data_IF_402559307379
#
_entry.id   IF_402559307379
#
_cell.length_a   1.000
_cell.length_b   1.000
_cell.length_c   1.000
_cell.angle_alpha   90.00
_cell.angle_beta   90.00
_cell.angle_gamma   90.00
#
_symmetry.space_group_name_H-M   'P 1'
#
loop_
_entity.id
_entity.type
_entity.pdbx_description
1 polymer ?
#
# COMPACT_ATOMS: atom_id res chain seq x y z
N UNK A 1 12.02 5.56 -12.12
CA UNK A 1 12.54 5.97 -10.60
C UNK A 1 11.81 5.59 -9.37
N UNK A 2 12.02 5.17 -8.57
CA UNK A 2 11.08 4.68 -7.15
C UNK A 2 10.26 5.97 -6.54
N UNK A 3 9.70 6.13 -6.27
CA UNK A 3 8.91 6.86 -5.40
C UNK A 3 7.20 6.56 -5.43
N UNK A 4 7.29 7.12 -3.89
CA UNK A 4 5.79 7.22 -3.32
C UNK A 4 4.47 7.35 -3.98
N UNK A 5 3.41 6.96 -4.42
CA UNK A 5 2.15 6.81 -5.34
C UNK A 5 1.21 6.25 -4.55
N UNK A 6 1.80 5.59 -3.68
CA UNK A 6 0.41 4.80 -2.76
C UNK A 6 0.62 4.72 -1.24
N UNK A 7 -0.42 5.29 -0.68
CA UNK A 7 -0.60 4.84 0.88
C UNK A 7 -1.56 4.12 1.30
N UNK A 8 -1.69 2.78 1.89
CA UNK A 8 -2.69 2.04 2.25
C UNK A 8 -3.08 2.40 3.89
N UNK A 9 -4.16 2.47 4.37
CA UNK A 9 -4.62 2.75 5.68
C UNK A 9 -5.27 1.80 6.00
N UNK A 10 -5.27 1.39 7.33
CA UNK A 10 -6.26 0.47 8.07
C UNK A 10 -7.19 0.96 7.76
N UNK A 11 -8.26 -0.03 7.56
CA UNK A 11 -9.75 0.03 7.70
C UNK A 11 -10.60 -0.61 8.44
N UNK A 12 -10.23 -1.90 9.27
CA UNK A 12 -11.16 -3.20 9.36
C UNK A 12 -12.18 -3.24 10.45
N UNK A 13 -11.90 -2.46 11.27
CA UNK A 13 -12.84 -1.96 12.29
C UNK A 13 -14.19 -0.99 11.99
N UNK A 14 -13.59 0.08 10.85
CA UNK A 14 -14.66 1.20 10.71
C UNK A 14 -14.57 1.43 9.49
N UNK A 15 -14.54 0.80 8.28
CA UNK A 15 -14.64 0.77 6.89
C UNK A 15 -14.93 1.76 6.02
N UNK A 16 -16.43 1.86 6.67
CA UNK A 16 -17.90 2.64 6.07
C UNK A 16 -17.85 3.91 6.38
N UNK A 17 -17.34 3.92 7.84
CA UNK A 17 -16.83 5.09 8.36
C UNK A 17 -15.99 6.07 8.07
N UNK A 18 -14.92 5.55 7.65
CA UNK A 18 -13.86 5.91 7.47
C UNK A 18 -13.72 6.23 5.97
N UNK A 19 -13.97 5.61 5.48
CA UNK A 19 -14.48 6.05 3.51
C UNK A 19 -15.34 7.30 3.93
N UNK A 20 -16.22 7.51 4.42
CA UNK A 20 -16.75 8.66 4.52
C UNK A 20 -16.39 9.67 5.23
N UNK A 21 -15.44 9.44 6.44
CA UNK A 21 -14.83 10.71 6.49
C UNK A 21 -13.92 10.99 5.80
N UNK A 22 -13.53 10.95 5.09
CA UNK A 22 -12.33 11.12 4.36
C UNK A 22 -13.42 12.00 3.00
N UNK A 23 -13.84 11.28 2.53
CA UNK A 23 -14.79 12.01 1.32
C UNK A 23 -15.70 13.42 2.03
N UNK A 24 -16.01 13.11 3.55
CA UNK A 24 -16.48 14.61 3.76
C UNK A 24 -15.25 15.45 4.50
N UNK A 25 -14.70 15.18 4.41
CA UNK A 25 -13.70 16.38 5.18
C UNK A 25 -12.68 16.97 4.30
N UNK A 26 -12.79 16.01 2.75
CA UNK A 26 -11.33 16.19 1.96
C UNK A 26 -11.91 16.10 0.27
N UNK A 27 -12.73 15.63 0.35
CA UNK A 27 -13.69 15.54 -1.07
C UNK A 27 -13.18 14.48 -1.91
N UNK A 28 -12.48 13.00 -1.17
CA UNK A 28 -12.19 12.20 -2.05
C UNK A 28 -12.97 11.45 -2.30
N UNK A 29 -12.91 10.89 -3.49
CA UNK A 29 -13.87 10.01 -4.80
C UNK A 29 -13.06 8.79 -4.80
N UNK A 30 -13.70 8.01 -4.01
CA UNK A 30 -13.36 6.53 -4.03
C UNK A 30 -13.84 5.39 -4.91
N UNK A 31 -13.43 4.37 -5.72
CA UNK A 31 -13.51 3.63 -5.77
C UNK A 31 -14.22 2.44 -5.18
N UNK A 32 -14.93 1.59 -4.98
CA UNK A 32 -14.78 0.10 -4.20
C UNK A 32 -14.60 -0.89 -5.05
N UNK A 33 -13.53 -1.43 -4.34
CA UNK A 33 -13.41 -2.92 -4.88
C UNK A 33 -14.02 -4.40 -3.82
N UNK A 34 -15.28 -4.29 -3.40
CA UNK A 34 -15.25 -5.55 -2.90
C UNK A 34 -16.20 -4.54 -1.31
N UNK A 35 -16.39 -5.30 -0.44
CA UNK A 35 -17.20 -4.67 0.57
C UNK A 35 -15.95 -4.14 1.78
N UNK A 36 -14.72 -4.35 1.57
CA UNK A 36 -13.83 -4.55 2.28
C UNK A 36 -12.45 -3.22 1.86
N UNK A 37 -12.25 -3.13 0.48
CA UNK A 37 -11.34 -1.89 0.44
C UNK A 37 -11.80 -1.04 -0.94
N UNK A 38 -11.80 0.02 -0.59
CA UNK A 38 -11.41 1.32 -1.12
C UNK A 38 -10.46 1.88 -1.83
N UNK A 39 -10.72 2.86 -3.03
CA UNK A 39 -8.80 3.47 -3.33
C UNK A 39 -9.75 4.72 -4.46
N UNK A 40 -8.77 5.97 -4.12
CA UNK A 40 -9.32 6.89 -4.91
C UNK A 40 -8.22 6.12 -6.03
N UNK A 41 -8.39 7.11 -7.35
CA UNK A 41 -7.69 7.00 -8.73
C UNK A 41 -7.21 8.17 -9.14
N UNK A 42 -7.25 8.85 -8.45
CA UNK A 42 -6.82 10.71 -9.60
C UNK A 42 -6.22 10.86 -9.52
N UNK A 43 -5.47 10.80 -8.59
CA UNK A 43 -4.05 11.55 -7.89
C UNK A 43 -2.41 10.66 -8.64
N UNK A 44 -1.33 11.78 -8.23
CA UNK A 44 0.11 11.57 -8.30
C UNK A 44 0.32 10.17 -7.20
N UNK A 45 -0.14 10.41 -5.73
CA UNK A 45 -0.52 9.71 -5.22
C UNK A 45 -1.81 9.49 -4.34
N UNK A 46 -2.18 8.02 -4.54
CA UNK A 46 -3.38 7.88 -3.93
C UNK A 46 -3.57 6.96 -3.17
N UNK A 47 -5.12 6.61 -2.18
CA UNK A 47 -4.74 6.28 -1.04
C UNK A 47 -5.99 5.08 -0.98
N UNK A 48 -5.19 4.10 -0.44
CA UNK A 48 -6.45 2.79 -0.42
C UNK A 48 -6.49 2.51 1.19
N UNK A 49 -7.92 2.65 1.37
CA UNK A 49 -8.25 2.14 3.00
C UNK A 49 -8.84 0.23 2.36
N UNK A 50 -7.73 -0.17 3.24
CA UNK A 50 -7.66 -1.40 3.56
C UNK A 50 -8.87 -2.01 5.11
N UNK A 51 -9.97 -2.64 4.53
CA UNK A 51 -10.28 -3.35 5.91
C UNK A 51 -9.94 -4.76 5.90
N UNK A 52 -9.79 -4.86 5.57
CA UNK A 52 -9.68 -6.58 5.10
C UNK A 52 -8.84 -7.14 6.45
N UNK A 53 -9.97 -8.13 7.60
CA UNK A 53 -8.84 -8.71 8.37
C UNK A 53 -8.08 -9.45 8.56
N UNK A 54 -7.97 -10.56 6.93
CA UNK A 54 -7.00 -11.42 7.20
C UNK A 54 -5.61 -10.89 6.51
N UNK A 55 -5.68 -9.59 5.63
CA UNK A 55 -4.27 -8.73 5.88
C UNK A 55 -4.71 -7.43 6.50
N UNK A 56 -4.85 -7.57 7.67
CA UNK A 56 -5.14 -6.15 8.49
C UNK A 56 -3.81 -5.58 8.93
N UNK A 57 -3.63 -4.15 7.92
CA UNK A 57 -2.50 -3.53 8.81
C UNK A 57 -2.66 -2.83 10.25
N UNK A 58 -1.30 -2.88 10.75
CA UNK A 58 -1.36 -2.30 12.28
C UNK A 58 -1.14 -0.77 12.21
N UNK A 59 -0.64 -0.05 11.07
CA UNK A 59 -0.28 1.35 10.69
C UNK A 59 -0.49 1.76 9.28
N UNK A 60 -0.52 2.80 8.73
CA UNK A 60 -0.38 3.67 7.52
C UNK A 60 0.46 2.51 6.37
N UNK A 61 0.49 2.33 5.70
CA UNK A 61 1.94 1.48 4.96
C UNK A 61 1.58 2.17 3.58
N UNK A 62 3.11 3.26 3.36
CA UNK A 62 3.67 3.78 2.16
C UNK A 62 4.18 2.69 1.56
N UNK A 63 3.85 2.77 -0.01
CA UNK A 63 4.20 2.54 -1.08
C UNK A 63 4.81 2.44 -2.34
N UNK A 64 5.86 2.22 -2.18
CA UNK A 64 6.80 2.75 -3.48
C UNK A 64 6.63 1.80 -4.53
N UNK A 65 6.41 3.13 -6.00
CA UNK A 65 6.10 2.20 -7.67
C UNK A 65 7.98 2.27 -8.00
N UNK A 66 8.09 0.92 -8.44
CA UNK A 66 9.81 1.00 -9.32
C UNK A 66 9.18 0.28 -10.68
N UNK A 67 10.27 0.10 -11.49
CA UNK A 67 9.81 -0.69 -12.76
C UNK A 67 10.44 -2.03 -12.40
N UNK A 68 11.53 -2.46 -11.86
CA UNK A 68 11.94 -3.78 -11.90
C UNK A 68 12.14 -4.34 -10.43
N UNK A 69 11.17 -4.91 -10.42
CA UNK A 69 10.84 -4.99 -9.00
C UNK A 69 11.68 -6.39 -7.90
N UNK A 70 12.52 -7.13 -8.72
CA UNK A 70 13.52 -8.08 -8.75
C UNK A 70 15.02 -7.19 -8.16
N UNK A 71 14.66 -6.14 -8.99
CA UNK A 71 16.28 -5.77 -8.75
C UNK A 71 15.91 -4.66 -7.32
N UNK A 72 14.64 -3.97 -6.83
CA UNK A 72 14.14 -3.21 -6.29
C UNK A 72 14.54 -4.76 -5.01
N UNK A 73 14.35 -5.63 -4.40
CA UNK A 73 13.97 -6.62 -3.89
C UNK A 73 15.71 -6.43 -3.62
N UNK A 74 16.50 -6.79 -4.95
CA UNK A 74 17.78 -7.01 -4.53
C UNK A 74 18.65 -5.61 -3.95
N UNK A 75 18.20 -4.62 -3.93
CA UNK A 75 18.75 -3.24 -3.79
C UNK A 75 18.65 -3.08 -1.85
N UNK A 76 17.20 -3.51 -1.80
CA UNK A 76 16.72 -3.26 -0.46
C UNK A 76 17.25 -4.37 0.66
N UNK A 77 17.49 -5.20 0.36
CA UNK A 77 18.24 -6.65 1.06
C UNK A 77 19.71 -6.31 1.40
N UNK A 78 20.68 -5.63 -0.51
CA UNK A 78 21.92 -5.54 -0.17
C UNK A 78 21.82 -4.15 0.86
N UNK A 79 20.87 -2.90 1.19
CA UNK A 79 20.89 -1.71 1.42
C UNK A 79 20.81 -1.84 3.28
N UNK A 80 20.06 -3.53 3.42
CA UNK A 80 20.19 -3.44 5.18
C UNK A 80 19.02 -3.43 5.73
N UNK A 81 17.83 -3.25 4.30
CA UNK A 81 16.08 -3.45 4.93
C UNK A 81 16.31 -5.10 5.09
N UNK A 82 15.37 -5.17 6.14
CA UNK A 82 14.88 -6.75 6.62
C UNK A 82 13.55 -7.09 5.43
N UNK A 83 12.90 -8.26 4.97
CA UNK A 83 11.82 -9.09 4.00
C UNK A 83 10.99 -8.93 5.41
N UNK A 84 9.98 -8.38 5.14
CA UNK A 84 8.71 -8.63 5.90
C UNK A 84 7.58 -9.47 5.02
N UNK A 85 7.57 -9.46 3.63
CA UNK A 85 6.79 -10.43 2.47
C UNK A 85 7.51 -10.28 1.88
N UNK A 86 7.82 -12.03 1.11
CA UNK A 86 8.18 -11.79 -0.21
C UNK A 86 7.62 -11.58 -1.28
N UNK A 87 7.89 -11.19 -2.19
CA UNK A 87 7.17 -11.00 -3.70
C UNK A 87 5.95 -11.85 -3.61
N UNK A 88 5.02 -11.12 -4.28
CA UNK A 88 3.69 -11.77 -4.31
C UNK A 88 2.38 -11.36 -4.94
N UNK A 89 1.85 -11.95 -6.03
CA UNK A 89 0.83 -11.16 -6.77
C UNK A 89 -0.46 -10.31 -5.75
N UNK A 90 -0.82 -9.73 -6.61
CA UNK A 90 -2.39 -8.79 -6.27
C UNK A 90 -2.98 -8.27 -7.88
N UNK A 91 -4.13 -8.00 -7.77
CA UNK A 91 -5.26 -7.71 -8.91
C UNK A 91 -4.88 -6.47 -9.49
N UNK A 92 -3.08 -6.12 -9.72
CA UNK A 92 -2.80 -4.99 -10.46
C UNK A 92 -0.89 -5.37 -10.69
N UNK A 93 -0.69 -6.02 -10.15
CA UNK A 93 1.13 -6.29 -9.93
C UNK A 93 1.37 -7.00 -9.11
N UNK A 94 2.72 -6.95 -8.82
CA UNK A 94 3.40 -8.24 -7.84
C UNK A 94 4.26 -6.52 -6.58
N UNK A 95 3.88 -7.02 -5.62
CA UNK A 95 4.76 -6.15 -4.58
C UNK A 95 5.46 -7.24 -3.44
N UNK A 96 6.28 -6.90 -3.04
CA UNK A 96 7.15 -7.00 -1.56
C UNK A 96 6.92 -6.03 -0.46
N UNK A 97 7.35 -6.63 1.06
CA UNK A 97 7.12 -5.63 2.16
C UNK A 97 8.56 -5.37 2.65
N UNK A 98 9.22 -4.48 3.19
CA UNK A 98 10.27 -4.56 3.93
C UNK A 98 10.46 -3.34 4.67
N UNK A 99 11.23 -3.74 5.92
CA UNK A 99 11.06 -2.78 7.39
C UNK A 99 12.40 -2.53 7.04
N UNK A 100 12.77 -1.05 7.21
CA UNK A 100 13.65 -0.07 7.08
C UNK A 100 14.75 -0.23 8.44
N UNK A 101 15.51 0.33 8.46
CA UNK A 101 17.07 0.12 9.79
C UNK A 101 15.58 0.75 10.91
N UNK A 102 14.72 2.03 10.72
CA UNK A 102 14.21 2.56 11.64
C UNK A 102 12.86 1.65 12.16
N UNK A 103 12.74 0.31 11.73
CA UNK A 103 11.50 -0.09 12.04
C UNK A 103 10.32 -0.09 11.06
N UNK A 104 10.07 0.78 10.30
CA UNK A 104 9.41 1.06 9.57
C UNK A 104 9.19 0.54 8.09
N UNK A 105 7.79 -0.18 8.22
CA UNK A 105 7.45 -1.17 6.89
C UNK A 105 6.63 -0.03 6.07
N UNK A 106 7.14 -0.74 4.70
CA UNK A 106 6.85 -0.39 4.06
C UNK A 106 6.37 -1.27 2.75
N UNK A 107 5.68 -0.81 1.51
CA UNK A 107 5.98 -1.83 0.27
C UNK A 107 6.46 -1.56 -1.09
N UNK A 108 6.91 -2.40 -1.92
CA UNK A 108 7.43 -1.83 -3.43
C UNK A 108 6.52 -2.85 -4.01
N UNK A 109 6.54 -1.70 -5.34
CA UNK A 109 5.63 -2.69 -6.23
C UNK A 109 5.77 -2.14 -7.86
N UNK A 110 5.52 -3.02 -8.74
CA UNK A 110 5.32 -2.85 -10.08
C UNK A 110 4.15 -3.33 -10.49
N UNK A 111 3.54 -2.84 -11.66
CA UNK A 111 2.64 -3.48 -12.46
C UNK A 111 2.95 -4.60 -13.58
N UNK A 112 4.00 -5.20 -13.27
CA UNK A 112 4.68 -6.28 -13.83
C UNK A 112 4.92 -7.86 -12.94
#
# INVERSE_FOLDING_TARGET
MARIDYVELPSATAHELTRGFYAKAFGWEFTDYGPDYSATTNGTTDVGLNGQRDDALSAPLPVIRVDELEAAFDSVTKAGGTIARPIFSFPGGRRFHFIDPAGSELAVWSDT
#
